data_IF_302439932662
#
_entry.id   IF_302439932662
#
_cell.length_a   1.000
_cell.length_b   1.000
_cell.length_c   1.000
_cell.angle_alpha   90.00
_cell.angle_beta   90.00
_cell.angle_gamma   90.00
#
_symmetry.space_group_name_H-M   'P 1'
#
loop_
_entity.id
_entity.type
_entity.pdbx_description
1 polymer ?
#
# COMPACT_ATOMS: atom_id res chain seq x y z
N UNK A 1 26.20 -23.25 -43.65
CA UNK A 1 24.95 -22.97 -44.37
C UNK A 1 23.82 -23.67 -43.95
N UNK A 2 23.02 -23.62 -42.58
CA UNK A 2 21.31 -24.05 -42.77
C UNK A 2 20.60 -22.69 -41.73
N UNK A 3 20.32 -22.23 -42.33
CA UNK A 3 18.93 -20.97 -42.10
C UNK A 3 17.62 -21.78 -41.99
N UNK A 4 16.59 -21.40 -41.22
CA UNK A 4 15.42 -21.35 -41.18
C UNK A 4 14.93 -21.39 -39.55
N UNK A 5 14.13 -20.94 -38.80
CA UNK A 5 13.44 -19.84 -39.14
C UNK A 5 12.77 -19.73 -37.91
N UNK A 6 12.76 -18.68 -36.98
CA UNK A 6 12.14 -18.16 -36.16
C UNK A 6 10.15 -17.83 -36.85
N UNK A 7 9.70 -18.47 -36.22
CA UNK A 7 7.94 -18.44 -36.26
C UNK A 7 7.31 -16.75 -35.01
N UNK A 8 7.30 -15.81 -35.64
CA UNK A 8 6.43 -14.73 -34.54
C UNK A 8 5.52 -14.72 -34.92
N UNK A 9 4.16 -15.36 -33.96
CA UNK A 9 3.23 -15.01 -34.04
C UNK A 9 2.31 -13.83 -33.76
N UNK A 10 2.27 -12.94 -34.65
CA UNK A 10 1.53 -11.48 -34.35
C UNK A 10 -0.50 -11.73 -34.28
N UNK A 11 -0.10 -11.55 -33.20
CA UNK A 11 -1.96 -11.58 -32.81
C UNK A 11 -2.48 -10.03 -33.23
N UNK A 12 -2.88 -9.76 -34.38
CA UNK A 12 -3.87 -8.88 -34.47
C UNK A 12 -5.85 -8.73 -34.32
N UNK A 13 -6.50 -8.40 -33.21
CA UNK A 13 -6.91 -8.54 -32.94
C UNK A 13 -8.25 -6.90 -33.03
N UNK A 14 -8.86 -7.12 -34.52
CA UNK A 14 -9.64 -6.60 -35.19
C UNK A 14 -11.33 -6.96 -34.76
N UNK A 15 -11.78 -5.39 -33.90
CA UNK A 15 -13.16 -5.87 -33.71
C UNK A 15 -14.08 -4.28 -34.13
N UNK A 16 -14.25 -4.31 -34.87
CA UNK A 16 -15.23 -3.25 -35.75
C UNK A 16 -16.62 -3.67 -35.19
N UNK A 17 -17.23 -2.99 -34.09
CA UNK A 17 -18.76 -2.95 -33.70
C UNK A 17 -19.38 -1.97 -33.52
N UNK A 18 -20.13 -1.26 -34.12
CA UNK A 18 -20.73 0.02 -34.62
C UNK A 18 -21.77 0.73 -33.06
N UNK A 19 -21.75 1.49 -32.71
CA UNK A 19 -22.82 2.37 -31.54
C UNK A 19 -23.75 2.91 -32.59
N UNK A 20 -25.05 2.46 -32.66
CA UNK A 20 -25.91 2.85 -33.18
C UNK A 20 -26.47 4.11 -32.32
N UNK A 21 -27.07 5.06 -33.22
CA UNK A 21 -27.57 6.60 -33.08
C UNK A 21 -29.08 6.52 -31.62
N UNK A 22 -29.24 6.90 -30.70
CA UNK A 22 -30.75 6.88 -29.75
C UNK A 22 -30.56 8.80 -29.80
N UNK A 23 -31.67 8.69 -30.54
CA UNK A 23 -32.40 9.91 -30.56
C UNK A 23 -33.68 9.88 -29.19
N UNK A 24 -32.95 11.06 -28.53
CA UNK A 24 -34.64 11.14 -27.51
C UNK A 24 -34.39 12.63 -26.60
N UNK A 25 -34.55 13.59 -27.24
CA UNK A 25 -35.30 14.65 -26.39
C UNK A 25 -36.98 14.82 -27.13
N UNK A 26 -37.49 15.86 -26.53
CA UNK A 26 -37.37 17.08 -25.42
C UNK A 26 -38.30 17.01 -23.92
N UNK A 27 -38.19 17.53 -22.88
CA UNK A 27 -39.27 18.04 -22.52
C UNK A 27 -38.77 19.47 -21.60
N UNK A 28 -39.04 20.76 -21.59
CA UNK A 28 -39.17 22.25 -21.51
C UNK A 28 -39.39 22.45 -20.29
N UNK A 29 -38.97 22.58 -18.83
CA UNK A 29 -39.47 23.25 -18.11
C UNK A 29 -38.08 24.35 -17.50
N UNK A 30 -38.67 25.48 -17.75
CA UNK A 30 -37.69 26.65 -16.54
C UNK A 30 -38.99 27.93 -16.34
N UNK A 31 -38.78 28.74 -15.02
CA UNK A 31 -37.92 28.79 -14.15
C UNK A 31 -38.62 29.60 -12.60
N UNK A 32 -38.18 28.84 -11.81
CA UNK A 32 -38.19 29.65 -10.47
C UNK A 32 -37.48 29.69 -9.50
N UNK A 33 -36.79 31.24 -9.04
CA UNK A 33 -35.91 31.69 -8.54
C UNK A 33 -36.38 31.61 -7.00
N UNK A 34 -35.25 31.66 -5.98
CA UNK A 34 -35.01 31.07 -4.44
C UNK A 34 -34.87 31.93 -3.26
N UNK A 35 -35.31 31.64 -2.38
CA UNK A 35 -35.11 32.67 -1.19
C UNK A 35 -34.55 31.76 0.02
N UNK A 36 -34.07 32.54 0.52
CA UNK A 36 -33.64 32.35 2.00
C UNK A 36 -33.55 31.64 3.18
N UNK A 37 -32.19 31.83 3.92
CA UNK A 37 -31.72 30.78 5.48
C UNK A 37 -32.92 31.51 6.27
N UNK A 38 -33.16 30.71 7.39
CA UNK A 38 -33.22 30.64 8.30
C UNK A 38 -32.54 29.99 9.71
N UNK A 39 -31.51 30.85 10.56
CA UNK A 39 -31.40 30.52 11.74
C UNK A 39 -30.98 29.02 12.12
N UNK A 40 -29.46 28.94 13.06
CA UNK A 40 -29.39 28.25 14.12
C UNK A 40 -30.31 29.11 15.48
N UNK A 41 -30.59 27.68 16.53
CA UNK A 41 -30.86 28.19 17.53
C UNK A 41 -29.41 28.14 18.29
N UNK A 42 -29.08 28.95 19.11
CA UNK A 42 -27.96 28.76 20.61
C UNK A 42 -28.73 28.36 21.75
N UNK A 43 -27.92 27.71 22.37
CA UNK A 43 -28.40 26.63 23.62
C UNK A 43 -27.18 27.38 24.73
N UNK A 44 -27.98 27.82 25.72
CA UNK A 44 -26.50 28.97 26.85
C UNK A 44 -25.78 27.70 27.59
N UNK A 45 -24.94 28.54 27.68
CA UNK A 45 -23.88 27.64 29.17
C UNK A 45 -24.31 28.12 30.39
N UNK A 46 -23.67 27.11 31.28
CA UNK A 46 -23.50 27.21 32.58
C UNK A 46 -23.29 25.34 33.06
N UNK A 47 -22.52 24.80 33.83
CA UNK A 47 -21.33 25.23 34.36
C UNK A 47 -20.61 23.95 34.69
N UNK A 48 -19.52 24.27 35.77
CA UNK A 48 -18.26 23.57 36.60
C UNK A 48 -18.35 22.18 36.57
N UNK A 49 -18.38 20.64 36.70
CA UNK A 49 -17.30 20.06 37.46
C UNK A 49 -18.46 19.55 38.61
N UNK A 50 -19.33 17.78 37.86
CA UNK A 50 -19.05 17.17 39.13
C UNK A 50 -19.38 15.86 38.36
N UNK A 51 -17.83 15.11 38.65
CA UNK A 51 -17.15 13.58 37.90
C UNK A 51 -18.20 12.54 38.30
N UNK A 52 -19.06 12.00 37.69
CA UNK A 52 -19.55 10.60 38.18
C UNK A 52 -19.25 9.19 37.49
N UNK A 53 -18.24 8.50 38.75
CA UNK A 53 -17.25 7.72 37.91
C UNK A 53 -18.22 6.25 37.09
N UNK A 54 -19.26 6.25 37.49
CA UNK A 54 -20.43 5.27 37.18
C UNK A 54 -20.73 5.45 35.67
N UNK A 55 -20.32 6.25 34.67
CA UNK A 55 -20.65 6.56 33.48
C UNK A 55 -19.75 6.11 32.42
N UNK A 56 -18.25 6.28 32.90
CA UNK A 56 -17.02 5.41 32.49
C UNK A 56 -17.38 3.93 32.11
N UNK A 57 -17.45 3.64 33.73
CA UNK A 57 -17.94 1.98 33.77
C UNK A 57 -18.72 1.48 33.28
N UNK A 58 -19.75 2.28 32.78
CA UNK A 58 -20.99 1.46 31.96
C UNK A 58 -20.65 1.61 30.75
N UNK A 59 -19.93 3.04 29.87
CA UNK A 59 -19.44 3.28 28.71
C UNK A 59 -18.27 2.00 28.47
N UNK A 60 -17.48 1.76 29.34
CA UNK A 60 -16.20 0.05 28.97
C UNK A 60 -17.67 -1.10 29.29
N UNK A 61 -18.17 -1.23 29.98
CA UNK A 61 -19.25 -2.44 30.06
C UNK A 61 -19.76 -2.85 28.87
N UNK A 62 -20.34 -1.50 28.18
CA UNK A 62 -21.20 -1.45 26.42
C UNK A 62 -20.29 -1.66 25.53
N UNK A 63 -18.93 -1.63 25.80
CA UNK A 63 -17.60 -2.31 24.47
C UNK A 63 -17.36 -3.46 24.62
N UNK A 64 -17.96 -4.50 25.61
CA UNK A 64 -16.96 -5.74 25.89
C UNK A 64 -18.23 -6.44 26.04
N UNK A 65 -19.39 -6.70 25.24
CA UNK A 65 -19.73 -7.92 24.98
C UNK A 65 -20.47 -8.23 23.73
N UNK A 66 -20.48 -8.63 22.75
CA UNK A 66 -21.74 -9.30 22.47
C UNK A 66 -20.70 -10.59 21.01
N UNK A 67 -20.49 -11.61 21.37
CA UNK A 67 -20.58 -12.69 20.42
C UNK A 67 -21.24 -13.08 19.42
N UNK A 68 -21.77 -12.86 18.35
CA UNK A 68 -21.90 -14.25 17.87
C UNK A 68 -21.60 -14.00 16.13
N UNK A 69 -21.24 -15.82 16.07
CA UNK A 69 -20.52 -16.52 15.40
C UNK A 69 -20.59 -16.06 13.88
N UNK A 70 -19.52 -16.96 12.85
CA UNK A 70 -19.06 -16.83 11.65
C UNK A 70 -18.19 -15.40 10.78
N UNK A 71 -17.04 -15.48 11.17
CA UNK A 71 -16.02 -15.02 10.07
C UNK A 71 -14.82 -15.61 11.14
N UNK A 72 -13.32 -16.17 10.06
CA UNK A 72 -11.83 -16.37 10.88
C UNK A 72 -11.39 -15.13 10.40
N UNK A 73 -11.01 -14.30 11.66
CA UNK A 73 -9.28 -14.43 11.28
C UNK A 73 -9.41 -12.46 11.50
N UNK A 74 -9.68 -12.21 12.72
CA UNK A 74 -9.37 -10.84 12.82
C UNK A 74 -8.64 -10.79 14.54
N UNK A 75 -7.03 -11.13 14.55
CA UNK A 75 -6.53 -10.61 16.04
C UNK A 75 -6.64 -9.02 16.27
N UNK A 76 -7.31 -8.78 16.99
CA UNK A 76 -7.64 -7.08 17.54
C UNK A 76 -6.11 -7.15 18.48
N UNK A 77 -5.72 -6.17 18.26
CA UNK A 77 -4.04 -5.53 19.01
C UNK A 77 -3.87 -4.42 18.20
N UNK A 78 -4.49 -3.69 17.90
CA UNK A 78 -4.63 -1.85 17.40
C UNK A 78 -3.98 -1.03 18.49
N UNK A 79 -3.61 -1.17 19.47
CA UNK A 79 -3.78 -0.05 20.83
C UNK A 79 -2.26 -0.65 22.04
N UNK A 80 -1.76 -1.56 21.66
CA UNK A 80 -0.93 -1.98 22.53
C UNK A 80 0.88 -1.60 22.26
N UNK A 81 1.60 -1.13 23.44
CA UNK A 81 2.97 -0.51 23.14
C UNK A 81 3.62 -1.53 22.10
N UNK A 82 4.17 -1.36 21.58
CA UNK A 82 4.80 -1.96 20.77
C UNK A 82 6.61 -2.30 20.91
N UNK A 83 7.43 -3.42 21.04
CA UNK A 83 8.36 -3.88 21.23
C UNK A 83 8.93 -4.15 20.11
N UNK A 84 8.76 -4.13 18.73
CA UNK A 84 9.22 -4.69 17.77
C UNK A 84 8.83 -3.72 16.44
N UNK A 85 9.67 -2.72 15.58
CA UNK A 85 9.51 -1.32 14.93
C UNK A 85 10.64 -2.25 13.39
N UNK A 86 9.99 -2.24 12.87
CA UNK A 86 11.12 -1.86 11.67
C UNK A 86 11.28 -0.32 10.99
N UNK A 87 12.39 0.17 10.70
CA UNK A 87 12.21 1.53 9.77
C UNK A 87 12.85 1.48 9.00
N UNK A 88 12.07 1.99 7.88
CA UNK A 88 12.19 1.87 6.01
C UNK A 88 12.22 3.59 6.39
N UNK A 89 13.81 3.88 5.68
CA UNK A 89 13.86 5.31 5.66
C UNK A 89 14.72 5.57 3.94
N UNK A 90 14.35 6.51 3.88
CA UNK A 90 15.17 7.05 2.58
C UNK A 90 15.55 8.84 2.58
N UNK A 91 16.57 9.80 1.91
CA UNK A 91 16.51 10.99 1.82
C UNK A 91 15.41 11.94 1.30
N UNK A 92 14.95 11.40 0.64
CA UNK A 92 13.42 11.85 -0.43
C UNK A 92 12.77 11.29 -0.44
N UNK A 93 11.35 11.80 -0.67
CA UNK A 93 10.19 11.00 -0.63
C UNK A 93 10.02 10.45 -2.12
N UNK A 94 10.67 10.99 -3.00
CA UNK A 94 10.54 10.31 -4.34
C UNK A 94 11.56 9.56 -4.65
N UNK A 95 12.52 9.05 -3.53
CA UNK A 95 13.36 7.95 -3.90
C UNK A 95 12.84 6.33 -3.95
N UNK A 96 12.92 5.90 -4.77
CA UNK A 96 12.55 4.96 -5.33
C UNK A 96 13.29 3.12 -4.48
N UNK A 97 14.41 4.03 -3.64
CA UNK A 97 15.18 2.52 -2.99
C UNK A 97 15.30 3.59 -1.69
N UNK A 98 15.54 2.46 -0.44
CA UNK A 98 15.52 3.11 0.66
C UNK A 98 16.32 1.90 1.87
N UNK A 99 16.24 2.67 3.28
CA UNK A 99 17.63 1.83 3.77
C UNK A 99 16.24 1.05 4.83
N UNK A 100 16.24 -0.17 5.11
CA UNK A 100 15.23 -1.09 6.26
C UNK A 100 16.18 -1.10 7.38
N UNK A 101 15.70 -1.05 8.77
CA UNK A 101 17.09 -1.14 9.66
C UNK A 101 15.57 -1.96 10.62
N UNK A 102 15.97 -3.13 11.66
CA UNK A 102 15.13 -3.54 12.42
C UNK A 102 15.42 -3.11 13.91
N UNK A 103 14.26 -3.13 14.44
CA UNK A 103 14.53 -2.27 15.79
C UNK A 103 14.00 -3.39 16.87
N UNK A 104 14.49 -3.72 18.04
CA UNK A 104 13.70 -4.19 19.08
C UNK A 104 13.78 -3.36 20.74
N UNK A 105 12.66 -3.10 21.18
CA UNK A 105 12.36 -2.51 22.52
C UNK A 105 12.75 -3.02 23.89
N UNK A 106 14.18 -2.91 24.29
CA UNK A 106 14.62 -3.88 25.46
C UNK A 106 13.35 -3.31 27.02
N UNK A 107 14.09 -4.47 28.06
CA UNK A 107 12.96 -3.79 29.20
C UNK A 107 12.92 -2.55 29.73
N UNK A 108 14.26 -1.82 29.69
CA UNK A 108 14.75 -0.47 30.07
C UNK A 108 14.12 0.47 29.29
N UNK A 109 13.07 -0.25 28.15
CA UNK A 109 12.52 0.64 27.30
C UNK A 109 13.48 1.29 26.21
N UNK A 110 14.73 1.19 26.10
CA UNK A 110 15.48 1.77 25.19
C UNK A 110 15.54 0.77 23.63
N UNK A 111 15.46 1.43 22.25
CA UNK A 111 15.59 0.58 21.20
C UNK A 111 16.80 0.27 20.51
N UNK A 112 17.00 -0.91 20.13
CA UNK A 112 18.12 -0.92 19.61
C UNK A 112 18.35 -2.38 18.71
N UNK A 113 18.83 -1.93 17.25
CA UNK A 113 18.85 -2.48 15.95
C UNK A 113 19.32 -4.29 16.59
N UNK A 114 18.55 -4.62 15.61
CA UNK A 114 18.28 -6.56 15.44
C UNK A 114 19.77 -6.57 14.94
N UNK A 115 20.86 -7.52 15.39
CA UNK A 115 21.68 -7.51 14.70
C UNK A 115 21.27 -8.54 13.67
N UNK A 116 21.97 -8.20 12.73
CA UNK A 116 21.85 -8.60 11.21
C UNK A 116 20.45 -8.54 10.65
N UNK A 117 19.58 -7.85 10.83
CA UNK A 117 18.45 -7.44 10.53
C UNK A 117 18.42 -5.94 9.92
N UNK A 118 19.64 -5.51 9.38
CA UNK A 118 19.77 -4.17 8.68
C UNK A 118 21.47 -3.55 9.19
N UNK A 119 21.54 -2.50 8.89
CA UNK A 119 20.66 -2.15 7.58
C UNK A 119 21.15 -2.58 6.51
N UNK A 120 19.62 -2.50 5.54
CA UNK A 120 19.97 -3.32 4.38
C UNK A 120 19.11 -2.59 3.23
N UNK A 121 19.47 -2.40 2.08
CA UNK A 121 18.89 -1.83 0.99
C UNK A 121 17.86 -2.60 1.08
N UNK A 122 16.25 -1.95 0.56
CA UNK A 122 15.08 -1.82 0.47
C UNK A 122 14.77 -1.48 -1.01
N UNK A 123 13.39 -1.66 -1.65
CA UNK A 123 13.13 -1.18 -2.76
C UNK A 123 11.32 -1.06 -2.39
N UNK A 124 10.96 0.43 -3.21
CA UNK A 124 9.94 1.15 -2.89
C UNK A 124 9.11 1.29 -3.97
N UNK A 125 7.95 1.94 -3.66
CA UNK A 125 6.95 2.08 -5.21
C UNK A 125 7.91 3.21 -6.12
N UNK A 126 7.76 3.27 -7.57
CA UNK A 126 8.08 3.78 -8.25
C UNK A 126 7.96 5.38 -8.47
N UNK A 127 7.18 5.36 -7.71
CA UNK A 127 6.92 7.11 -7.48
C UNK A 127 7.23 7.40 -5.91
N UNK A 128 8.27 6.41 -5.09
CA UNK A 128 8.61 6.69 -4.32
C UNK A 128 7.60 6.45 -2.77
N UNK A 129 7.42 7.45 -2.09
CA UNK A 129 6.51 7.28 -0.26
C UNK A 129 5.66 8.69 -0.40
N UNK A 130 4.52 8.45 -0.05
CA UNK A 130 3.93 9.51 0.62
C UNK A 130 2.30 8.79 0.71
N UNK A 131 1.24 9.65 0.28
CA UNK A 131 0.16 9.51 0.91
C UNK A 131 -0.82 8.39 0.03
N UNK A 132 -0.77 7.50 0.01
CA UNK A 132 -1.55 5.90 -0.42
C UNK A 132 -2.48 6.27 -1.25
N UNK A 133 -2.79 5.92 -1.93
CA UNK A 133 -4.06 6.09 -3.66
C UNK A 133 -3.76 4.84 -4.30
N UNK A 134 -4.93 4.62 -4.55
CA UNK A 134 -5.74 3.02 -5.21
C UNK A 134 -4.95 2.96 -6.93
N UNK A 135 -4.02 2.34 -7.23
CA UNK A 135 -3.48 2.45 -8.78
C UNK A 135 -1.94 3.34 -8.78
N UNK A 136 -1.35 4.04 -7.63
CA UNK A 136 -0.50 5.03 -8.05
C UNK A 136 0.27 4.27 -6.86
N UNK A 137 1.66 3.43 -7.89
CA UNK A 137 2.35 2.69 -7.14
C UNK A 137 3.76 3.36 -6.43
N UNK A 138 3.50 3.92 -5.17
CA UNK A 138 3.73 5.01 -4.18
C UNK A 138 3.59 4.02 -2.68
N UNK A 139 4.59 3.70 -1.83
CA UNK A 139 4.65 3.11 -0.79
C UNK A 139 3.95 4.07 0.41
N UNK A 140 2.98 3.99 1.21
CA UNK A 140 2.76 4.83 1.90
C UNK A 140 3.22 5.21 2.88
N UNK A 141 3.33 6.52 3.74
CA UNK A 141 4.51 6.86 4.60
C UNK A 141 3.59 7.32 6.07
N UNK A 142 4.34 6.56 7.14
CA UNK A 142 3.41 6.37 8.02
C UNK A 142 4.18 5.42 9.11
N UNK A 143 2.90 5.09 10.22
CA UNK A 143 3.28 3.87 10.74
C UNK A 143 2.30 2.88 11.01
N UNK A 144 2.44 1.60 10.46
CA UNK A 144 1.53 0.76 10.51
C UNK A 144 1.67 -0.16 10.89
N UNK A 145 1.15 -1.26 11.34
CA UNK A 145 0.97 -2.48 12.41
C UNK A 145 1.22 -3.69 10.86
N UNK A 146 1.85 -4.82 11.78
CA UNK A 146 2.18 -5.79 10.93
C UNK A 146 1.55 -6.80 11.43
N UNK A 147 0.52 -7.39 10.45
CA UNK A 147 -0.64 -8.67 11.48
C UNK A 147 -0.77 -9.83 10.89
N UNK A 148 -0.54 -9.89 9.12
CA UNK A 148 -0.58 -11.58 8.47
C UNK A 148 0.46 -11.47 7.75
N UNK A 149 1.17 -12.89 7.89
CA UNK A 149 2.27 -13.02 7.19
C UNK A 149 1.76 -14.68 6.46
N UNK A 150 2.52 -14.41 5.51
CA UNK A 150 2.39 -14.97 4.15
C UNK A 150 3.18 -15.45 3.34
N UNK A 151 3.28 -16.45 2.21
CA UNK A 151 3.96 -16.84 1.10
C UNK A 151 3.69 -17.76 0.13
N UNK A 152 3.93 -18.30 -0.87
CA UNK A 152 4.30 -19.09 -1.88
C UNK A 152 5.17 -20.38 -1.13
N UNK A 153 5.89 -20.43 -0.19
CA UNK A 153 6.95 -21.35 0.57
C UNK A 153 6.15 -21.86 1.88
N UNK A 154 7.14 -22.84 2.17
CA UNK A 154 6.38 -22.89 3.56
C UNK A 154 6.72 -22.40 5.03
N UNK A 155 5.94 -22.31 5.86
CA UNK A 155 6.35 -21.18 7.04
C UNK A 155 8.07 -21.16 7.41
N UNK A 156 8.98 -20.28 7.20
CA UNK A 156 10.24 -20.52 7.62
C UNK A 156 10.38 -20.38 9.31
N UNK A 157 9.06 -20.79 10.16
CA UNK A 157 9.68 -20.50 11.74
C UNK A 157 8.97 -19.55 12.22
N UNK A 158 8.32 -18.59 11.46
CA UNK A 158 7.42 -17.01 12.19
C UNK A 158 6.62 -17.53 13.37
N UNK A 159 6.49 -16.57 13.97
CA UNK A 159 5.45 -16.29 15.00
C UNK A 159 4.37 -15.83 14.77
N UNK A 160 4.43 -15.29 13.94
CA UNK A 160 3.00 -14.33 13.23
C UNK A 160 2.04 -15.50 12.34
N UNK A 161 0.74 -15.06 12.29
CA UNK A 161 -0.24 -15.88 11.85
C UNK A 161 0.51 -16.06 9.95
N UNK A 162 0.87 -17.45 9.70
CA UNK A 162 1.23 -17.46 8.44
C UNK A 162 0.16 -18.44 7.70
N UNK A 163 -0.63 -17.68 6.26
CA UNK A 163 -0.82 -18.03 5.30
C UNK A 163 0.19 -18.40 4.38
N UNK A 164 0.08 -19.89 4.33
CA UNK A 164 0.34 -20.56 2.94
C UNK A 164 0.09 -20.84 1.34
N UNK A 165 -0.01 -19.57 0.81
CA UNK A 165 -0.91 -19.80 -0.23
C UNK A 165 -0.66 -20.54 -1.59
N UNK A 166 -1.70 -20.78 -2.24
CA UNK A 166 -1.70 -21.03 -3.98
C UNK A 166 -2.73 -20.43 -5.16
N UNK A 167 -2.76 -20.75 -6.27
CA UNK A 167 -3.40 -20.35 -7.20
C UNK A 167 -5.02 -19.72 -6.80
N UNK A 168 -6.01 -19.93 -5.76
CA UNK A 168 -7.14 -19.57 -5.49
C UNK A 168 -6.82 -18.40 -4.42
N UNK A 169 -5.58 -17.99 -3.61
CA UNK A 169 -5.42 -16.70 -2.94
C UNK A 169 -5.12 -15.18 -3.37
N UNK A 170 -5.85 -14.46 -3.11
CA UNK A 170 -5.91 -13.22 -4.02
C UNK A 170 -6.44 -12.18 -2.72
N UNK A 171 -5.62 -11.69 -3.45
CA UNK A 171 -5.47 -9.91 -2.18
C UNK A 171 -6.86 -8.69 -3.33
N UNK A 172 -7.75 -8.80 -2.54
CA UNK A 172 -9.02 -8.14 -3.26
C UNK A 172 -8.91 -6.99 -3.09
N UNK A 173 -8.28 -6.57 -4.12
CA UNK A 173 -8.73 -4.77 -4.60
C UNK A 173 -9.10 -4.11 -5.88
N UNK A 174 -10.48 -4.95 -5.97
CA UNK A 174 -11.81 -3.90 -6.62
C UNK A 174 -12.32 -3.17 -5.20
N UNK A 175 -12.36 -1.57 -5.75
CA UNK A 175 -12.70 -0.98 -4.56
C UNK A 175 -14.29 -0.71 -4.14
N UNK A 176 -14.81 -1.36 -5.31
CA UNK A 176 -16.54 -1.83 -5.60
C UNK A 176 -16.33 -3.18 -4.54
N UNK A 177 -15.73 -3.69 -4.36
CA UNK A 177 -15.98 -5.28 -3.71
C UNK A 177 -16.37 -4.98 -2.09
N UNK A 178 -17.41 -5.99 -1.65
CA UNK A 178 -17.29 -5.83 -0.05
C UNK A 178 -16.52 -6.48 0.74
N UNK A 179 -15.13 -6.97 -0.01
CA UNK A 179 -14.38 -7.48 0.54
C UNK A 179 -13.06 -7.20 -0.07
N UNK A 180 -12.98 -5.38 -0.22
CA UNK A 180 -11.82 -4.68 -0.74
C UNK A 180 -10.78 -4.62 0.23
N UNK A 181 -9.44 -4.93 -0.11
CA UNK A 181 -8.17 -4.76 0.83
C UNK A 181 -8.17 -5.91 1.87
N UNK A 182 -8.59 -6.93 1.12
CA UNK A 182 -8.63 -8.39 2.14
C UNK A 182 -8.00 -9.52 1.47
N UNK A 183 -7.38 -10.89 2.06
CA UNK A 183 -7.61 -12.22 1.26
C UNK A 183 -8.55 -12.49 1.05
N UNK A 184 -8.93 -13.18 0.05
CA UNK A 184 -10.38 -14.21 -0.20
C UNK A 184 -9.72 -15.12 -0.93
N UNK A 185 -10.39 -16.20 -0.86
CA UNK A 185 -10.14 -17.61 -1.33
C UNK A 185 -10.90 -18.02 -2.74
N UNK A 186 -11.00 -18.17 -3.89
CA UNK A 186 -11.64 -18.03 -4.74
C UNK A 186 -11.34 -18.43 -5.89
N UNK A 187 -11.68 -19.86 -7.28
CA UNK A 187 -10.99 -19.85 -8.40
C UNK A 187 -10.84 -18.78 -9.27
N UNK A 188 -11.58 -17.96 -9.46
CA UNK A 188 -11.55 -16.39 -10.16
C UNK A 188 -11.18 -15.08 -9.41
N UNK A 189 -10.39 -14.46 -10.09
CA UNK A 189 -10.33 -13.13 -9.69
C UNK A 189 -11.23 -12.23 -9.11
N UNK A 190 -11.42 -11.50 -8.17
CA UNK A 190 -12.30 -10.82 -7.22
C UNK A 190 -12.74 -9.54 -8.34
N UNK A 191 -11.88 -9.09 -9.27
CA UNK A 191 -11.90 -7.72 -10.08
C UNK A 191 -11.18 -7.03 -9.50
N UNK A 192 -11.29 -5.76 -10.38
CA UNK A 192 -10.39 -4.57 -10.19
C UNK A 192 -8.92 -4.88 -10.46
N UNK A 193 -7.98 -4.40 -9.34
CA UNK A 193 -6.32 -4.93 -9.98
C UNK A 193 -5.99 -5.61 -8.74
N UNK A 194 -6.83 -6.87 -8.63
CA UNK A 194 -6.52 -7.48 -7.14
C UNK A 194 -5.41 -9.03 -7.94
N UNK A 195 -5.07 -8.77 -6.94
CA UNK A 195 -3.59 -9.35 -7.04
C UNK A 195 -3.59 -10.86 -6.53
N UNK A 196 -3.73 -12.03 -7.45
CA UNK A 196 -3.15 -13.35 -7.33
C UNK A 196 -1.53 -13.43 -6.16
N UNK A 197 -2.30 -13.96 -5.22
CA UNK A 197 -0.94 -13.74 -4.11
C UNK A 197 0.27 -15.05 -4.78
N UNK A 198 -0.49 -16.28 -5.37
CA UNK A 198 0.88 -17.34 -5.35
C UNK A 198 1.25 -17.04 -7.07
N UNK A 199 0.38 -16.72 -7.90
CA UNK A 199 1.06 -15.97 -9.35
C UNK A 199 1.91 -15.15 -9.40
N UNK A 200 1.86 -14.03 -8.72
CA UNK A 200 2.91 -13.40 -8.58
C UNK A 200 4.52 -13.62 -8.60
N UNK A 201 4.57 -14.83 -8.17
CA UNK A 201 5.67 -15.30 -8.44
C UNK A 201 6.61 -14.91 -7.25
N UNK A 202 8.29 -15.11 -7.21
CA UNK A 202 9.10 -15.43 -6.23
C UNK A 202 9.10 -13.92 -5.36
N UNK A 203 8.46 -12.73 -5.95
CA UNK A 203 8.10 -11.31 -4.79
C UNK A 203 7.72 -12.15 -3.35
N UNK A 204 6.40 -12.94 -3.51
CA UNK A 204 5.72 -13.05 -2.54
C UNK A 204 6.20 -15.24 -1.81
N UNK A 205 7.15 -14.97 -1.93
CA UNK A 205 8.10 -16.49 -1.23
C UNK A 205 8.03 -16.59 -0.40
N UNK A 206 8.15 -15.26 0.32
CA UNK A 206 7.85 -14.72 1.77
C UNK A 206 7.12 -13.28 1.76
N UNK A 207 6.32 -12.82 2.53
CA UNK A 207 5.70 -11.86 3.01
C UNK A 207 5.07 -11.42 3.85
N UNK A 208 4.47 -10.09 4.42
CA UNK A 208 3.80 -9.40 5.72
C UNK A 208 2.86 -8.68 5.04
N UNK A 209 1.83 -8.99 5.67
CA UNK A 209 0.98 -7.03 5.41
C UNK A 209 1.68 -6.10 6.09
N UNK A 210 1.04 -5.27 5.46
CA UNK A 210 1.12 -3.73 6.21
C UNK A 210 0.14 -3.37 6.38
N UNK A 211 -0.52 -3.32 7.31
CA UNK A 211 -2.17 -2.78 7.57
C UNK A 211 -2.01 -1.61 7.56
N UNK A 212 -2.07 -0.74 6.48
CA UNK A 212 -1.96 0.76 6.41
C UNK A 212 -2.88 1.15 6.06
N UNK A 213 -4.35 0.18 5.62
CA UNK A 213 -5.65 0.40 5.21
C UNK A 213 -6.81 -0.48 6.46
N UNK A 214 -6.52 -0.43 7.52
CA UNK A 214 -7.57 -1.29 8.07
C UNK A 214 -8.85 -1.29 7.86
N UNK A 215 -9.07 0.34 7.87
CA UNK A 215 -10.50 0.40 7.66
C UNK A 215 -11.09 -0.13 6.10
N UNK A 216 -10.23 -0.35 5.26
CA UNK A 216 -10.71 -0.69 4.14
C UNK A 216 -11.34 0.13 3.46
N UNK A 217 -10.74 1.34 3.31
CA UNK A 217 -11.77 2.82 2.60
C UNK A 217 -10.88 2.66 1.22
N UNK A 218 -11.80 2.39 -0.27
CA UNK A 218 -11.60 2.51 -0.90
C UNK A 218 -10.70 3.89 -1.73
N UNK A 219 -9.90 3.72 -2.37
CA UNK A 219 -8.76 5.28 -2.89
C UNK A 219 -8.21 5.13 -1.80
N UNK A 220 -7.63 4.46 -0.70
CA UNK A 220 -6.22 4.48 0.39
C UNK A 220 -5.29 3.24 -0.21
N UNK A 221 -5.11 2.92 -1.50
CA UNK A 221 -4.25 1.60 -1.79
C UNK A 221 -4.76 0.25 -0.80
N UNK A 222 -4.25 -0.13 -1.26
CA UNK A 222 -4.82 -2.46 -0.83
C UNK A 222 -3.59 -3.15 -1.48
N UNK A 223 -3.22 -3.60 -0.84
CA UNK A 223 -2.14 -4.73 -1.52
C UNK A 223 -0.66 -4.35 -1.15
N UNK A 224 -0.20 -3.76 -0.10
CA UNK A 224 0.66 -3.02 0.33
C UNK A 224 1.68 -4.18 1.56
N UNK A 225 2.47 -4.84 1.27
CA UNK A 225 3.27 -5.94 1.77
C UNK A 225 4.27 -5.25 1.71
N UNK A 226 4.97 -6.13 2.79
CA UNK A 226 6.92 -6.42 3.19
C UNK A 226 7.42 -7.55 2.25
N UNK A 227 7.74 -7.98 1.69
CA UNK A 227 7.99 -8.91 0.85
C UNK A 227 9.36 -9.15 0.01
N UNK A 228 9.72 -9.86 -0.09
CA UNK A 228 10.91 -10.44 -1.18
C UNK A 228 11.17 -9.71 -2.69
N UNK A 229 12.28 -9.32 -2.52
CA UNK A 229 12.71 -8.24 -3.61
C UNK A 229 13.09 -9.15 -5.09
N UNK A 230 12.95 -8.28 -6.33
CA UNK A 230 13.38 -8.84 -7.31
C UNK A 230 14.61 -8.07 -8.28
N UNK A 231 14.48 -6.58 -7.32
CA UNK A 231 16.06 -6.18 -7.31
C UNK A 231 15.14 -4.07 -8.00
N UNK A 232 13.85 -4.41 -8.65
CA UNK A 232 13.28 -3.44 -9.24
C UNK A 232 12.45 -2.60 -7.92
N UNK A 233 11.80 -1.41 -8.24
CA UNK A 233 10.89 -0.58 -7.78
C UNK A 233 9.32 -1.30 -7.67
N UNK A 234 8.77 -0.97 -6.19
CA UNK A 234 7.34 -1.71 -6.32
C UNK A 234 6.14 -1.68 -7.04
N UNK A 235 4.67 -1.56 -6.91
CA UNK A 235 4.14 -0.85 -7.29
C UNK A 235 3.07 -0.49 -5.35
N UNK A 236 4.21 -0.37 -4.62
CA UNK A 236 4.29 0.66 -3.40
C UNK A 236 4.42 -0.13 -2.20
N UNK A 237 5.02 -1.45 -2.24
CA UNK A 237 5.16 -2.09 -1.27
C UNK A 237 6.99 -1.69 -0.79
N UNK A 238 6.83 -2.71 -0.02
CA UNK A 238 7.96 -2.95 0.65
C UNK A 238 9.41 -3.86 0.03
N UNK A 239 10.13 -3.86 -0.30
CA UNK A 239 11.17 -5.31 -0.76
C UNK A 239 12.06 -5.01 -0.51
N UNK A 240 12.37 -6.36 -0.18
CA UNK A 240 13.80 -6.70 0.54
C UNK A 240 14.04 -7.95 0.10
N UNK A 241 15.98 -8.46 0.03
CA UNK A 241 16.11 -9.36 -0.24
C UNK A 241 16.08 -10.85 0.39
N UNK A 242 15.71 -11.97 0.15
CA UNK A 242 15.26 -13.18 0.91
C UNK A 242 15.06 -13.74 1.79
N UNK A 243 16.54 -13.66 1.88
CA UNK A 243 17.47 -14.46 3.40
C UNK A 243 17.25 -13.69 4.31
N UNK A 244 17.34 -12.32 4.25
CA UNK A 244 16.99 -11.45 4.85
C UNK A 244 15.48 -11.62 4.83
N UNK A 245 14.51 -11.44 4.30
CA UNK A 245 13.14 -11.38 4.36
C UNK A 245 12.63 -12.66 5.13
N UNK A 246 13.17 -13.66 5.16
CA UNK A 246 12.78 -15.07 5.96
C UNK A 246 13.30 -14.76 7.37
N UNK A 247 14.40 -14.34 7.88
CA UNK A 247 15.00 -13.96 9.04
C UNK A 247 13.98 -12.56 9.80
N UNK A 248 13.45 -11.93 9.22
CA UNK A 248 12.39 -10.99 9.38
C UNK A 248 11.19 -11.58 9.63
N UNK A 249 10.65 -12.45 8.89
CA UNK A 249 9.36 -13.28 9.69
C UNK A 249 9.82 -14.39 10.85
N UNK A 250 10.58 -14.60 10.92
CA UNK A 250 11.36 -15.12 12.15
C UNK A 250 11.28 -14.43 13.68
N UNK A 251 11.59 -13.33 13.47
CA UNK A 251 11.96 -12.17 14.02
C UNK A 251 10.65 -11.67 14.97
N UNK A 252 9.57 -11.49 13.69
CA UNK A 252 8.51 -10.83 13.76
C UNK A 252 7.97 -11.70 14.79
N UNK A 253 7.12 -11.24 16.12
CA UNK A 253 6.59 -11.83 17.41
C UNK A 253 5.21 -10.91 17.80
N UNK A 254 4.02 -11.78 17.23
CA UNK A 254 2.85 -11.22 17.02
C UNK A 254 2.76 -10.54 18.62
N UNK A 255 3.27 -10.84 19.78
CA UNK A 255 3.24 -10.83 21.52
C UNK A 255 3.58 -9.66 21.51
N UNK A 256 4.79 -8.80 20.25
CA UNK A 256 5.27 -7.99 20.81
C UNK A 256 4.45 -6.91 19.61
N UNK A 257 3.32 -6.62 18.79
CA UNK A 257 2.77 -6.20 18.38
C UNK A 257 3.82 -5.41 17.55
N UNK A 258 4.32 -6.12 16.56
CA UNK A 258 5.33 -5.55 15.90
C UNK A 258 4.84 -4.04 14.74
N UNK A 259 5.52 -3.21 14.27
CA UNK A 259 5.02 -2.38 13.27
C UNK A 259 5.95 -1.74 12.28
N UNK A 260 5.84 -1.56 11.18
CA UNK A 260 6.56 -0.66 10.29
C UNK A 260 6.25 0.93 10.29
N UNK A 261 7.26 1.51 10.12
CA UNK A 261 7.15 3.37 10.30
C UNK A 261 8.46 3.05 8.90
N UNK A 262 7.51 4.14 7.94
CA UNK A 262 8.31 4.53 6.60
C UNK A 262 8.16 6.02 6.33
N UNK A 263 9.30 6.59 6.28
CA UNK A 263 9.39 7.89 5.65
C UNK A 263 10.11 8.33 5.75
N UNK A 264 10.68 10.01 5.30
CA UNK A 264 11.73 10.47 4.87
C UNK A 264 12.63 11.02 6.26
N UNK A 265 14.00 10.43 6.09
CA UNK A 265 15.10 10.95 6.87
C UNK A 265 15.02 10.05 8.35
N UNK A 266 13.80 9.32 8.78
CA UNK A 266 13.05 8.60 9.83
C UNK A 266 14.96 8.01 10.49
N UNK A 267 14.80 8.08 11.34
CA UNK A 267 15.83 7.98 12.78
C UNK A 267 15.60 6.35 13.34
N UNK A 268 16.20 6.11 14.58
CA UNK A 268 15.96 4.98 14.86
C UNK A 268 14.45 5.48 15.85
N UNK A 269 13.72 4.20 16.22
CA UNK A 269 12.39 4.47 16.98
C UNK A 269 12.86 5.36 18.33
N UNK A 270 12.15 6.50 18.49
CA UNK A 270 11.85 7.25 20.32
C UNK A 270 10.85 6.97 20.89
N UNK A 271 10.65 6.63 22.07
CA UNK A 271 9.54 6.09 22.60
C UNK A 271 8.31 5.44 21.86
N UNK A 272 6.84 5.73 22.32
CA UNK A 272 5.58 4.99 21.59
C UNK A 272 5.55 5.63 20.63
N UNK A 273 5.68 4.77 19.20
CA UNK A 273 4.80 5.42 17.85
C UNK A 273 3.84 6.10 17.83
N UNK A 274 3.33 6.74 17.16
CA UNK A 274 2.04 7.73 17.26
C UNK A 274 0.94 6.69 16.49
N UNK A 275 -0.03 6.47 16.79
CA UNK A 275 -0.97 5.17 16.59
C UNK A 275 -1.47 6.36 15.26
N UNK A 276 -1.81 5.46 13.81
CA UNK A 276 -1.84 5.52 12.55
C UNK A 276 -2.71 7.11 12.28
N UNK A 277 -2.01 8.22 12.39
CA UNK A 277 -3.13 8.95 11.78
C UNK A 277 -2.06 9.85 10.57
N UNK A 278 -2.80 9.92 9.40
CA UNK A 278 -1.99 10.61 8.16
C UNK A 278 -1.42 11.95 8.68
N UNK A 279 -0.20 11.99 8.69
CA UNK A 279 0.21 13.33 8.79
C UNK A 279 0.17 14.50 7.91
N UNK A 280 -0.85 14.84 7.85
CA UNK A 280 -1.00 16.27 7.24
C UNK A 280 -0.15 17.56 7.26
N UNK A 281 0.93 17.53 6.82
CA UNK A 281 1.79 18.56 6.91
C UNK A 281 0.81 20.32 6.70
N UNK A 282 0.98 21.07 7.95
CA UNK A 282 0.62 22.22 7.44
C UNK A 282 1.93 23.01 6.48
N UNK A 283 1.04 23.74 5.77
CA UNK A 283 1.53 24.96 5.41
C UNK A 283 2.77 25.21 4.85
N UNK A 284 2.97 24.63 3.43
CA UNK A 284 4.00 26.01 2.12
C UNK A 284 2.62 26.64 0.98
N UNK A 285 2.70 27.63 1.02
CA UNK A 285 1.34 28.20 0.41
C UNK A 285 2.56 28.09 -1.01
N UNK A 286 1.90 28.07 -2.37
CA UNK A 286 2.32 28.48 -3.53
C UNK A 286 1.82 29.63 -3.99
N UNK A 287 2.90 30.46 -4.00
CA UNK A 287 2.48 31.11 -5.17
C UNK A 287 2.68 31.15 -6.86
N UNK A 288 1.49 30.87 -7.58
CA UNK A 288 1.16 31.12 -8.78
C UNK A 288 2.29 31.91 -9.67
N UNK A 289 2.91 30.64 -10.77
CA UNK A 289 2.20 31.27 -12.30
C UNK A 289 2.05 30.22 -13.04
N UNK A 290 0.75 30.67 -14.07
CA UNK A 290 0.27 30.72 -15.26
C UNK A 290 1.02 29.90 -16.25
N UNK A 291 0.97 28.60 -16.64
CA UNK A 291 1.21 28.07 -18.12
C UNK A 291 0.03 26.87 -18.14
N UNK A 292 -0.47 26.49 -19.61
CA UNK A 292 -1.40 26.04 -19.96
C UNK A 292 -1.08 24.73 -19.89
N UNK A 293 -2.11 23.79 -19.88
CA UNK A 293 -2.14 22.43 -20.36
C UNK A 293 -2.73 21.81 -21.77
N UNK A 294 -1.51 21.27 -21.96
CA UNK A 294 -1.93 20.10 -22.92
C UNK A 294 -0.64 19.41 -23.95
N UNK A 295 -0.62 18.35 -23.70
CA UNK A 295 0.74 17.71 -24.88
C UNK A 295 2.31 17.18 -23.85
N UNK A 296 1.97 16.51 -23.02
CA UNK A 296 2.90 15.42 -22.44
C UNK A 296 2.85 14.05 -22.56
N UNK A 297 1.53 13.37 -23.00
CA UNK A 297 1.08 12.26 -23.29
C UNK A 297 1.35 11.17 -24.62
N UNK A 298 2.59 12.22 -25.70
CA UNK A 298 3.07 11.72 -26.85
C UNK A 298 4.58 11.37 -26.98
N UNK A 299 5.30 12.27 -25.87
CA UNK A 299 6.88 11.90 -25.97
C UNK A 299 7.58 11.19 -25.17
N UNK A 300 7.04 9.94 -24.40
CA UNK A 300 7.75 9.13 -23.79
C UNK A 300 7.47 7.42 -25.02
N UNK A 301 7.18 7.80 -25.67
CA UNK A 301 6.68 5.71 -26.79
C UNK A 301 8.13 6.25 -27.84
N UNK A 302 8.89 7.33 -27.83
CA UNK A 302 9.79 7.34 -28.93
C UNK A 302 11.67 7.12 -28.22
N UNK A 303 11.32 6.79 -27.48
CA UNK A 303 13.14 7.01 -26.99
C UNK A 303 13.20 4.99 -26.40
N UNK A 304 12.34 4.06 -27.44
CA UNK A 304 13.25 2.87 -27.01
C UNK A 304 12.84 1.51 -27.95
N UNK A 305 13.84 2.73 -29.07
CA UNK A 305 14.28 2.20 -30.74
C UNK A 305 15.69 2.95 -30.99
N UNK A 306 17.11 2.55 -30.54
CA UNK A 306 17.96 3.53 -30.97
C UNK A 306 19.57 3.28 -30.15
N UNK A 307 19.57 2.08 -30.01
CA UNK A 307 21.01 1.60 -29.86
C UNK A 307 21.69 0.49 -29.86
N UNK A 308 22.20 0.42 -30.82
CA UNK A 308 23.82 -0.61 -30.65
C UNK A 308 24.52 0.04 -32.31
N UNK A 309 25.75 0.08 -32.41
CA UNK A 309 26.63 1.08 -33.13
C UNK A 309 26.98 0.77 -34.79
N UNK A 310 27.27 2.06 -34.86
CA UNK A 310 27.72 1.80 -36.62
C UNK A 310 29.41 1.96 -36.58
N UNK A 311 29.84 0.39 -36.20
CA UNK A 311 31.58 0.40 -37.39
C UNK A 311 31.15 -0.05 -38.72
N UNK A 312 32.34 0.48 -39.61
CA UNK A 312 32.45 -0.09 -41.05
C UNK A 312 31.76 1.13 -41.62
N UNK A 313 32.84 1.66 -42.16
CA UNK A 313 32.59 2.79 -43.19
C UNK A 313 33.80 3.48 -44.08
N UNK A 314 34.98 3.01 -44.57
CA UNK A 314 35.71 3.12 -45.55
C UNK A 314 36.54 2.35 -46.16
N UNK A 315 36.21 2.08 -47.18
CA UNK A 315 37.08 2.03 -48.84
C UNK A 315 36.48 1.84 -49.69
N UNK A 316 36.68 2.21 -50.69
CA UNK A 316 36.62 2.43 -52.31
C UNK A 316 35.27 3.30 -52.95
N UNK A 317 35.13 3.70 -53.90
CA UNK A 317 36.14 4.93 -54.75
C UNK A 317 35.69 3.95 -56.29
N UNK A 318 34.84 5.34 -56.93
CA UNK A 318 34.77 6.29 -58.11
C UNK A 318 33.16 6.30 -58.88
#
# INVERSE_FOLDING_TARGET
MRLLGLLVIAVLAACAGGAGQALADPETTTPITPPTTPGSPSLPGMGEGLGIPLLDEVLNQLSGDNGSADAPGGVGGAGGPTGQMIVVTAPKASDTTATLTAFEKGNDGSWKPVPGLGPTKAFLGSLGMGEPQDNVPRTPEGTFPLDQAFGRQENPGTKMPYLKVDTQDWWDSDPKSPTYNTHVRQPQSPGGDSENLYNSGPVYDYAVNIAHNPQRTPGKATAMFLHVTNDQPTLGCVAIERELMKKILVWLDPAKSPKITIGVNQGAPTGEAPGATPQTTPGATPSTPDVPAADMLTGLLSQLVGAVPALFGQFTGR
#
